data_IF_892772118795
#
_entry.id   IF_892772118795
#
_cell.length_a   1.000
_cell.length_b   1.000
_cell.length_c   1.000
_cell.angle_alpha   90.00
_cell.angle_beta   90.00
_cell.angle_gamma   90.00
#
_symmetry.space_group_name_H-M   'P 1'
#
loop_
_entity.id
_entity.type
_entity.pdbx_description
1 polymer ?
#
# COMPACT_ATOMS: atom_id res chain seq x y z
N UNK A 1 2.41 -15.13 4.98
CA UNK A 1 2.98 -13.32 5.78
C UNK A 1 1.46 -12.47 5.42
N UNK A 2 1.07 -12.22 7.01
CA UNK A 2 -0.29 -11.05 6.29
C UNK A 2 0.81 -9.60 6.71
N UNK A 3 0.13 -9.18 5.68
CA UNK A 3 0.75 -7.62 5.35
C UNK A 3 -0.54 -6.90 6.51
N UNK A 4 0.29 -6.31 6.85
CA UNK A 4 -0.24 -4.38 7.80
C UNK A 4 -1.20 -3.75 7.44
N UNK A 5 -2.67 -3.91 7.49
CA UNK A 5 -3.64 -3.61 7.04
C UNK A 5 -3.91 -1.96 7.89
N UNK A 6 -4.57 -1.59 7.28
CA UNK A 6 -5.07 -0.04 7.74
C UNK A 6 -5.89 -0.15 9.43
N UNK A 7 -6.35 -1.58 9.48
CA UNK A 7 -6.88 -1.55 11.17
C UNK A 7 -5.17 -2.21 12.03
N UNK A 8 -4.35 -2.26 11.68
CA UNK A 8 -3.26 -2.74 11.65
C UNK A 8 -2.08 -1.44 12.52
N UNK A 9 -2.73 -0.28 11.77
CA UNK A 9 -1.62 0.94 12.16
C UNK A 9 -1.21 0.96 13.46
N UNK A 10 -1.95 0.47 14.54
CA UNK A 10 -1.67 1.15 16.01
C UNK A 10 -0.25 0.35 16.35
N UNK A 11 0.10 -0.58 15.46
CA UNK A 11 1.14 -1.35 15.24
C UNK A 11 2.51 -1.39 14.29
N UNK A 12 2.14 -0.30 13.18
CA UNK A 12 3.08 0.21 12.09
C UNK A 12 3.98 1.50 12.78
N UNK A 13 4.85 0.86 13.00
CA UNK A 13 6.17 1.87 13.33
C UNK A 13 7.50 1.57 12.42
N UNK A 14 8.20 2.82 12.54
CA UNK A 14 9.36 2.91 11.79
C UNK A 14 9.11 3.08 10.23
N UNK A 15 8.52 3.51 9.66
CA UNK A 15 7.97 4.73 8.19
C UNK A 15 7.41 5.70 8.52
N UNK A 16 7.28 6.09 9.98
CA UNK A 16 6.42 7.42 10.18
C UNK A 16 7.31 8.69 9.20
N UNK A 17 8.34 8.64 8.98
CA UNK A 17 8.84 9.50 8.22
C UNK A 17 8.83 9.23 6.80
N UNK A 18 8.55 8.17 6.23
CA UNK A 18 8.15 7.88 5.07
C UNK A 18 6.99 8.50 4.67
N UNK A 19 5.95 8.19 5.60
CA UNK A 19 4.15 8.44 5.78
C UNK A 19 3.93 10.06 5.51
N UNK A 20 4.77 10.40 6.31
CA UNK A 20 4.99 12.11 6.54
C UNK A 20 5.17 12.89 5.02
N UNK A 21 6.15 11.99 4.06
CA UNK A 21 7.03 12.69 3.28
C UNK A 21 5.85 11.91 2.25
N UNK A 22 4.67 11.08 2.01
CA UNK A 22 3.85 10.92 1.08
C UNK A 22 3.01 11.84 1.26
N UNK A 23 2.33 12.10 2.27
CA UNK A 23 1.25 12.62 2.84
C UNK A 23 1.67 14.40 2.22
N UNK A 24 2.88 14.60 2.15
CA UNK A 24 3.42 15.76 1.67
C UNK A 24 3.05 16.21 0.33
N UNK A 25 3.38 15.31 -0.34
CA UNK A 25 3.30 15.16 -1.95
C UNK A 25 2.11 14.54 -2.21
N UNK A 26 0.43 14.71 -1.61
CA UNK A 26 -0.97 14.45 -1.83
C UNK A 26 -1.36 16.35 -1.58
N UNK A 27 -0.60 17.32 -1.07
CA UNK A 27 -0.76 18.16 -0.06
C UNK A 27 -0.72 18.93 -1.70
N UNK A 28 -1.32 20.24 -1.77
CA UNK A 28 -1.18 21.25 -3.11
C UNK A 28 0.39 21.90 -2.41
N UNK A 29 1.22 22.16 -3.04
CA UNK A 29 2.63 23.20 -2.87
C UNK A 29 2.43 24.14 -2.53
N UNK A 30 1.39 24.96 -2.97
CA UNK A 30 0.89 26.35 -2.83
C UNK A 30 -0.21 26.39 -2.92
N UNK A 31 -1.33 27.24 -2.11
CA UNK A 31 -1.98 27.92 -2.36
C UNK A 31 -2.91 27.90 -4.19
N UNK A 32 -4.24 27.22 -4.92
CA UNK A 32 -4.45 27.27 -6.12
C UNK A 32 -3.49 26.37 -6.82
N UNK A 33 -2.12 25.76 -6.67
CA UNK A 33 -1.03 24.72 -7.58
C UNK A 33 -2.46 23.17 -7.60
N UNK A 34 -1.88 22.66 -8.50
CA UNK A 34 -3.04 21.31 -8.78
C UNK A 34 -1.83 20.57 -7.01
N UNK A 35 -3.45 19.76 -6.96
CA UNK A 35 -3.01 18.29 -6.32
C UNK A 35 -2.33 17.44 -7.24
N UNK A 36 -1.05 16.76 -6.97
CA UNK A 36 -0.91 15.41 -6.67
C UNK A 36 -2.09 14.56 -6.71
N UNK A 37 -2.30 13.88 -7.56
CA UNK A 37 -3.40 12.73 -7.63
C UNK A 37 -2.78 11.48 -8.34
N UNK A 38 -1.64 11.07 -8.07
CA UNK A 38 -1.14 9.85 -8.83
C UNK A 38 0.09 9.53 -7.55
N UNK A 39 0.54 8.49 -7.18
CA UNK A 39 1.14 8.02 -6.34
C UNK A 39 2.00 6.78 -6.81
N UNK A 40 3.03 6.33 -7.09
CA UNK A 40 3.59 4.99 -7.14
C UNK A 40 4.71 4.93 -5.83
N UNK A 41 4.52 4.10 -5.32
CA UNK A 41 5.03 3.38 -3.68
C UNK A 41 6.17 1.72 -4.77
N UNK A 42 7.00 2.13 -4.95
CA UNK A 42 8.23 1.45 -5.64
C UNK A 42 9.03 0.67 -4.66
N UNK A 43 8.96 -0.37 -4.76
CA UNK A 43 10.56 -1.28 -4.14
C UNK A 43 11.31 -2.54 -4.60
N UNK A 44 12.14 -2.99 -3.85
CA UNK A 44 12.01 -4.80 -3.36
C UNK A 44 11.06 -4.96 -2.99
N UNK A 45 10.97 -7.11 -3.63
CA UNK A 45 9.91 -7.93 -2.83
C UNK A 45 10.47 -7.54 -1.41
N UNK A 46 9.37 -7.55 -0.36
CA UNK A 46 9.21 -7.85 0.82
C UNK A 46 10.07 -6.36 1.99
N UNK A 47 9.86 -5.15 0.99
CA UNK A 47 10.35 -3.96 1.49
C UNK A 47 9.05 -3.39 2.31
N UNK A 48 7.96 -3.97 2.62
CA UNK A 48 6.94 -3.33 3.21
C UNK A 48 6.39 -2.15 2.53
N UNK A 49 6.13 -2.19 0.71
CA UNK A 49 5.40 -1.36 0.29
C UNK A 49 3.68 -1.26 0.68
N UNK A 50 3.44 -2.63 0.71
CA UNK A 50 1.83 -2.61 0.68
C UNK A 50 1.41 -2.39 2.23
N UNK A 51 2.39 -2.74 3.11
CA UNK A 51 2.13 -2.07 4.44
C UNK A 51 1.86 -0.30 4.91
N UNK A 52 3.03 0.47 4.13
CA UNK A 52 3.56 1.89 4.01
C UNK A 52 1.88 2.09 3.43
N UNK A 53 1.30 1.63 2.04
CA UNK A 53 0.48 2.01 1.43
C UNK A 53 -0.72 1.84 2.08
N UNK A 54 -1.24 0.88 3.36
CA UNK A 54 -1.88 0.27 3.62
C UNK A 54 -2.37 0.97 4.99
N UNK A 55 -1.39 0.20 6.23
CA UNK A 55 -1.01 0.49 7.65
C UNK A 55 -0.61 2.10 7.98
N UNK A 56 0.62 2.85 6.70
CA UNK A 56 1.06 4.18 6.75
C UNK A 56 -0.41 4.97 6.07
N UNK A 57 0.02 4.98 5.09
CA UNK A 57 -0.77 6.09 4.31
C UNK A 57 -2.36 6.43 4.38
N UNK A 58 -3.14 4.99 4.04
CA UNK A 58 -4.63 5.29 4.24
C UNK A 58 -4.96 5.32 5.12
N UNK A 59 -3.74 4.55 6.55
CA UNK A 59 -4.75 4.53 7.66
C UNK A 59 -4.04 6.45 8.31
N UNK A 60 -3.84 6.89 7.99
CA UNK A 60 -2.89 8.09 8.29
C UNK A 60 -4.30 9.01 7.75
N UNK A 61 -5.02 9.08 6.77
CA UNK A 61 -5.84 9.46 5.80
C UNK A 61 -7.16 9.28 6.38
N UNK A 62 -7.01 7.85 6.77
CA UNK A 62 -8.41 7.82 7.65
C UNK A 62 -8.46 8.34 9.10
N UNK A 63 -7.05 8.72 9.37
CA UNK A 63 -7.29 9.57 10.76
C UNK A 63 -6.75 11.40 10.51
N UNK A 64 -7.38 11.66 9.31
CA UNK A 64 -7.42 13.21 8.98
C UNK A 64 -6.41 14.31 8.98
N UNK A 65 -5.21 13.12 8.33
CA UNK A 65 -3.66 13.57 8.37
C UNK A 65 -3.78 14.61 7.18
N UNK A 66 -5.19 14.37 6.43
CA UNK A 66 -5.17 15.49 5.18
C UNK A 66 -6.11 16.61 5.79
N UNK A 67 -6.91 17.52 6.00
CA UNK A 67 -8.18 17.75 6.79
C UNK A 67 -9.52 17.72 5.77
N UNK A 68 -10.11 16.88 6.43
CA UNK A 68 -11.52 16.53 5.27
C UNK A 68 -11.01 15.00 4.86
N UNK A 69 -9.59 14.09 4.93
CA UNK A 69 -9.59 13.14 4.33
C UNK A 69 -10.44 11.57 5.19
N UNK A 70 -10.64 11.76 6.31
CA UNK A 70 -10.85 10.96 7.16
C UNK A 70 -12.71 10.45 6.76
N UNK A 71 -13.28 11.51 5.82
CA UNK A 71 -14.12 10.64 5.25
C UNK A 71 -14.02 10.36 3.50
N UNK A 72 -13.10 10.35 3.30
CA UNK A 72 -12.94 9.78 1.67
C UNK A 72 -12.79 8.22 1.57
N UNK A 73 -14.23 7.76 0.19
CA UNK A 73 -13.91 6.34 0.13
C UNK A 73 -12.51 5.96 -0.28
N UNK A 74 -12.50 4.68 0.19
CA UNK A 74 -10.84 4.35 -0.21
C UNK A 74 -11.40 2.87 -0.56
N UNK A 75 -11.13 2.59 -1.67
CA UNK A 75 -10.66 0.85 -2.92
C UNK A 75 -9.59 0.37 -3.03
N UNK A 76 -9.25 -0.58 -2.13
CA UNK A 76 -8.20 -0.87 -2.17
C UNK A 76 -8.16 -2.70 -2.65
N UNK A 77 -7.41 -2.81 -3.21
CA UNK A 77 -7.78 -4.07 -4.72
C UNK A 77 -6.01 -4.54 -5.18
N UNK A 78 -5.94 -5.87 -4.95
CA UNK A 78 -5.17 -6.04 -6.28
C UNK A 78 -5.59 -6.90 -7.32
N UNK A 79 -4.65 -6.62 -8.77
CA UNK A 79 -5.11 -6.75 -10.37
C UNK A 79 -5.61 -8.16 -10.36
N UNK A 80 -5.09 -9.01 -10.30
CA UNK A 80 -5.19 -10.66 -10.21
C UNK A 80 -5.32 -10.89 -11.54
N UNK A 81 -6.14 -11.80 -11.82
CA UNK A 81 -6.32 -12.32 -13.27
C UNK A 81 -7.27 -11.66 -14.01
N UNK A 82 -8.53 -11.24 -13.00
CA UNK A 82 -9.10 -9.96 -13.88
C UNK A 82 -9.21 -8.78 -12.96
N UNK A 83 -8.46 -7.52 -13.63
CA UNK A 83 -8.35 -6.49 -12.81
C UNK A 83 -9.02 -5.38 -12.74
N UNK A 84 -10.08 -5.59 -13.87
CA UNK A 84 -11.16 -4.68 -14.15
C UNK A 84 -12.50 -5.25 -12.94
N UNK A 85 -12.73 -6.70 -13.05
CA UNK A 85 -13.28 -7.16 -12.17
C UNK A 85 -13.05 -6.84 -10.61
N UNK A 86 -12.07 -7.11 -10.05
CA UNK A 86 -10.79 -6.30 -8.98
C UNK A 86 -11.24 -5.19 -8.39
N UNK A 87 -11.27 -4.30 -9.57
CA UNK A 87 -11.75 -2.53 -9.59
C UNK A 87 -13.33 -2.96 -9.06
N UNK A 88 -14.49 -2.73 -9.89
CA UNK A 88 -15.24 -3.16 -9.39
C UNK A 88 -15.97 -3.69 -8.88
N UNK A 89 -15.36 -4.72 -8.18
CA UNK A 89 -15.75 -5.00 -6.72
C UNK A 89 -15.22 -3.76 -5.24
N UNK A 90 -13.87 -3.70 -5.58
CA UNK A 90 -13.39 -2.78 -4.46
C UNK A 90 -14.20 -1.42 -4.51
N UNK A 91 -14.61 -0.92 -5.63
CA UNK A 91 -15.23 0.17 -6.09
C UNK A 91 -17.11 0.11 -4.96
N UNK A 92 -16.95 -1.11 -5.68
CA UNK A 92 -19.11 -1.66 -5.01
C UNK A 92 -18.65 -1.80 -3.72
N UNK A 93 -17.64 -1.85 -2.87
CA UNK A 93 -17.78 -1.78 -1.94
C UNK A 93 -17.60 -0.21 -0.92
N UNK A 94 -16.79 0.09 -1.81
CA UNK A 94 -16.03 1.92 -1.16
C UNK A 94 -16.98 2.79 -1.35
N UNK A 95 -17.61 2.73 -2.60
CA UNK A 95 -18.17 3.71 -2.80
C UNK A 95 -19.72 3.73 -3.55
N UNK A 96 -20.17 2.27 -2.81
CA UNK A 96 -21.80 1.66 -3.22
C UNK A 96 -22.61 2.02 -4.09
N UNK A 97 -21.30 1.28 -5.47
CA UNK A 97 -21.90 1.70 -7.02
C UNK A 97 -21.84 0.17 -6.96
N UNK A 98 -23.12 -0.40 -8.14
CA UNK A 98 -23.04 -1.60 -8.93
C UNK A 98 -23.07 -2.56 -7.87
N UNK A 99 -24.31 -2.59 -6.87
CA UNK A 99 -24.50 -3.59 -5.70
C UNK A 99 -25.05 -5.00 -5.95
N UNK A 100 -25.74 -4.70 -7.29
CA UNK A 100 -26.03 -6.37 -7.63
C UNK A 100 -24.79 -6.72 -8.90
N UNK A 101 -25.34 -8.24 -9.12
CA UNK A 101 -24.12 -8.48 -10.06
C UNK A 101 -24.34 -8.51 -11.44
N UNK A 102 -25.55 -8.01 -12.04
CA UNK A 102 -25.87 -7.84 -13.14
C UNK A 102 -25.50 -6.02 -13.10
N UNK A 103 -25.15 -5.22 -12.77
CA UNK A 103 -24.76 -4.47 -12.31
C UNK A 103 -23.26 -3.65 -12.34
N UNK A 104 -22.65 -4.72 -11.44
CA UNK A 104 -20.80 -5.30 -11.69
C UNK A 104 -20.78 -5.78 -12.60
N UNK A 105 -21.57 -6.39 -14.03
CA UNK A 105 -21.21 -6.90 -14.59
C UNK A 105 -21.16 -5.85 -15.87
N UNK A 106 -22.10 -4.79 -16.02
CA UNK A 106 -22.42 -4.03 -17.14
C UNK A 106 -21.17 -2.45 -15.95
N UNK A 107 -20.79 -2.32 -15.16
CA UNK A 107 -19.51 -1.75 -14.90
C UNK A 107 -18.59 -2.59 -15.09
N UNK A 108 -18.00 -3.73 -15.23
CA UNK A 108 -16.83 -4.22 -15.92
C UNK A 108 -16.59 -3.72 -17.49
N UNK A 109 -17.90 -3.92 -18.09
CA UNK A 109 -18.02 -3.70 -19.46
C UNK A 109 -17.74 -2.64 -19.64
N UNK A 110 -18.33 -1.28 -18.86
CA UNK A 110 -17.90 -0.09 -19.11
C UNK A 110 -16.89 0.42 -18.56
N UNK A 111 -15.67 -0.02 -17.93
CA UNK A 111 -14.53 -0.15 -17.69
C UNK A 111 -13.58 -0.45 -18.92
N UNK A 112 -14.22 -1.13 -19.94
CA UNK A 112 -13.51 -1.95 -21.16
C UNK A 112 -13.02 -0.81 -22.32
N UNK A 113 -14.78 0.02 -22.06
CA UNK A 113 -15.63 0.20 -23.43
C UNK A 113 -14.40 1.99 -23.34
N UNK A 114 -14.63 2.79 -22.13
CA UNK A 114 -14.26 4.02 -21.83
C UNK A 114 -13.66 4.16 -20.65
N UNK A 115 -12.43 5.02 -21.23
CA UNK A 115 -11.36 5.20 -19.71
C UNK A 115 -12.05 6.27 -19.20
N UNK A 116 -13.44 6.85 -19.13
CA UNK A 116 -13.35 8.03 -18.34
C UNK A 116 -14.50 7.38 -17.15
N UNK A 117 -14.57 6.23 -16.97
CA UNK A 117 -15.49 5.69 -16.02
C UNK A 117 -15.51 5.47 -15.02
N UNK A 118 -13.97 5.58 -14.32
CA UNK A 118 -13.36 5.50 -13.13
C UNK A 118 -13.69 6.81 -12.51
N UNK A 119 -13.43 8.53 -13.40
CA UNK A 119 -13.38 9.15 -13.24
C UNK A 119 -14.83 9.93 -12.52
N UNK A 120 -16.08 9.53 -13.80
CA UNK A 120 -17.54 9.52 -13.44
C UNK A 120 -18.12 8.91 -12.04
N UNK A 121 -17.16 8.21 -11.98
CA UNK A 121 -17.85 7.03 -10.75
C UNK A 121 -17.65 7.84 -9.24
N UNK A 122 -16.06 8.39 -9.33
CA UNK A 122 -15.89 8.83 -8.59
C UNK A 122 -16.46 10.62 -7.74
N UNK A 123 -17.05 11.25 -9.41
CA UNK A 123 -18.20 12.43 -9.27
C UNK A 123 -19.13 11.63 -8.29
N UNK A 124 -19.95 10.88 -9.18
CA UNK A 124 -21.30 10.62 -8.57
C UNK A 124 -21.40 9.91 -7.36
N UNK A 125 -20.23 9.49 -6.64
CA UNK A 125 -20.20 8.90 -5.11
C UNK A 125 -19.62 9.51 -3.90
N UNK A 126 -18.99 11.08 -4.40
CA UNK A 126 -18.88 12.15 -3.95
C UNK A 126 -19.97 13.47 -4.19
N UNK A 127 -20.20 14.17 -2.64
CA UNK A 127 -21.04 15.00 -2.69
C UNK A 127 -20.62 16.16 -3.51
N UNK A 128 -21.15 16.63 -4.33
CA UNK A 128 -21.18 17.94 -5.40
C UNK A 128 -20.46 19.16 -4.33
N UNK A 129 -20.74 19.51 -3.56
CA UNK A 129 -20.43 20.79 -2.66
C UNK A 129 -18.94 20.39 -1.92
N UNK A 130 -18.16 19.43 -2.32
CA UNK A 130 -17.16 18.80 -1.70
C UNK A 130 -15.73 18.66 -2.34
N UNK A 131 -15.75 19.81 -2.96
CA UNK A 131 -14.53 19.84 -4.18
C UNK A 131 -13.30 19.05 -3.41
N UNK A 132 -13.00 19.09 -1.78
CA UNK A 132 -11.57 18.67 -1.61
C UNK A 132 -11.68 16.95 -1.43
N UNK A 133 -13.00 16.26 -1.68
CA UNK A 133 -13.00 15.09 -1.49
C UNK A 133 -12.53 14.61 -2.22
N UNK A 134 -11.59 13.00 -2.20
CA UNK A 134 -11.74 12.52 -2.77
C UNK A 134 -12.21 10.94 -3.08
N UNK A 135 -11.87 10.03 -3.86
CA UNK A 135 -12.18 8.71 -4.07
C UNK A 135 -10.76 8.19 -3.76
N UNK A 136 -10.48 7.45 -3.34
CA UNK A 136 -8.94 6.67 -3.16
C UNK A 136 -8.70 5.56 -3.20
N UNK A 137 -8.04 5.44 -4.59
CA UNK A 137 -7.98 3.65 -5.17
C UNK A 137 -6.22 3.21 -4.97
N UNK A 138 -6.11 2.68 -4.01
CA UNK A 138 -5.02 1.76 -4.10
C UNK A 138 -4.88 0.63 -4.81
N UNK A 139 -3.99 0.19 -5.77
CA UNK A 139 -4.17 -0.90 -6.88
C UNK A 139 -2.32 -1.67 -6.04
N UNK A 140 -2.75 -2.41 -5.11
CA UNK A 140 -2.24 -2.99 -4.68
C UNK A 140 -1.07 -4.24 -5.20
N UNK A 141 -0.04 -4.24 -5.60
CA UNK A 141 0.67 -5.58 -6.18
C UNK A 141 0.27 -5.12 -7.36
N UNK A 142 0.76 -3.88 -8.10
CA UNK A 142 0.37 -2.88 -9.52
C UNK A 142 1.23 -4.70 -10.68
N UNK A 143 2.34 -4.79 -10.37
CA UNK A 143 3.12 -5.95 -11.08
C UNK A 143 2.28 -6.98 -11.50
N UNK A 144 0.91 -7.32 -10.82
CA UNK A 144 -0.12 -8.26 -11.21
C UNK A 144 -0.58 -8.26 -12.36
N UNK A 145 -0.81 -7.09 -12.90
CA UNK A 145 -1.06 -7.07 -13.94
C UNK A 145 -0.75 -7.36 -15.43
N UNK A 146 1.26 -7.39 -14.77
CA UNK A 146 2.15 -8.04 -15.92
C UNK A 146 1.82 -9.46 -15.79
N UNK A 147 1.80 -10.21 -15.15
CA UNK A 147 2.37 -11.46 -14.02
C UNK A 147 0.95 -12.12 -14.69
N UNK A 148 -0.64 -11.87 -14.09
CA UNK A 148 -1.54 -12.67 -13.90
C UNK A 148 -2.47 -12.27 -14.89
N UNK A 149 -2.69 -11.02 -15.02
CA UNK A 149 -3.59 -10.96 -16.40
C UNK A 149 -3.00 -10.64 -17.94
N UNK A 150 -3.92 -12.17 -18.46
CA UNK A 150 -3.76 -12.39 -19.81
C UNK A 150 -3.89 -11.91 -20.80
N UNK A 151 -5.15 -11.24 -20.42
CA UNK A 151 -5.73 -10.41 -21.17
C UNK A 151 -5.12 -9.16 -21.89
N UNK A 152 -4.61 -8.58 -23.14
CA UNK A 152 -3.85 -7.11 -23.08
C UNK A 152 -4.94 -5.90 -23.01
N UNK A 153 -6.26 -6.36 -23.44
CA UNK A 153 -7.15 -5.30 -23.41
C UNK A 153 -7.69 -4.89 -22.00
N UNK A 154 -7.62 -6.17 -21.00
CA UNK A 154 -7.98 -5.65 -19.47
C UNK A 154 -7.02 -4.53 -18.90
N UNK A 155 -5.58 -5.06 -19.43
CA UNK A 155 -4.49 -4.36 -18.59
C UNK A 155 -4.50 -2.84 -18.83
N UNK A 156 -4.65 -2.79 -20.29
CA UNK A 156 -4.62 -1.63 -21.20
C UNK A 156 -5.93 -0.49 -20.29
N UNK A 157 -7.15 -1.18 -20.41
CA UNK A 157 -8.11 -0.71 -20.12
C UNK A 157 -8.48 -0.37 -18.38
N UNK A 158 -7.53 -0.82 -17.27
CA UNK A 158 -7.32 -0.51 -16.54
C UNK A 158 -6.27 0.62 -15.91
N UNK A 159 -5.33 0.28 -16.89
CA UNK A 159 -4.04 1.80 -16.80
C UNK A 159 -4.74 2.90 -17.50
N UNK A 160 -5.78 2.82 -18.50
CA UNK A 160 -6.43 3.60 -19.08
C UNK A 160 -7.10 4.42 -17.78
N UNK A 161 -7.92 4.19 -17.49
CA UNK A 161 -8.59 4.65 -16.43
C UNK A 161 -8.28 4.85 -15.37
N UNK A 162 -7.17 4.58 -15.06
CA UNK A 162 -6.26 4.80 -13.31
C UNK A 162 -5.98 5.94 -13.90
N UNK A 163 -5.15 6.17 -15.10
CA UNK A 163 -4.71 7.55 -15.44
C UNK A 163 -5.41 8.81 -15.92
N UNK A 164 -6.33 8.76 -16.53
CA UNK A 164 -6.96 9.59 -17.21
C UNK A 164 -7.99 10.06 -15.53
N UNK A 165 -8.28 9.18 -14.53
CA UNK A 165 -9.04 9.77 -13.53
C UNK A 165 -7.93 10.34 -12.29
N UNK A 166 -7.04 9.98 -12.78
CA UNK A 166 -5.57 10.67 -11.94
C UNK A 166 -5.31 11.76 -12.30
N UNK A 167 -5.21 12.00 -14.06
CA UNK A 167 -4.72 13.82 -14.97
C UNK A 167 -6.08 14.76 -15.07
N UNK A 168 -7.15 14.11 -14.77
CA UNK A 168 -8.44 15.01 -15.53
C UNK A 168 -8.33 16.34 -14.53
N UNK A 169 -8.54 17.77 -15.41
CA UNK A 169 -8.30 18.61 -15.03
C UNK A 169 -9.52 18.72 -13.72
N UNK A 170 -9.75 19.04 -12.25
CA UNK A 170 -10.77 19.35 -11.29
C UNK A 170 -11.14 17.72 -10.93
N UNK A 171 -9.96 16.43 -11.44
CA UNK A 171 -10.85 15.35 -10.89
C UNK A 171 -10.48 15.10 -9.52
N UNK A 172 -11.43 13.93 -9.04
CA UNK A 172 -11.65 13.89 -7.69
C UNK A 172 -10.75 12.41 -7.22
N UNK A 173 -10.28 11.87 -8.21
CA UNK A 173 -9.86 10.24 -7.92
C UNK A 173 -8.38 10.45 -7.55
N UNK A 174 -7.86 9.96 -6.25
CA UNK A 174 -6.68 9.78 -5.78
C UNK A 174 -5.79 8.52 -6.47
N UNK A 175 -4.94 7.74 -7.53
CA UNK A 175 -4.85 6.77 -7.41
C UNK A 175 -3.22 6.32 -6.86
N UNK A 176 -3.21 5.67 -5.99
CA UNK A 176 -1.72 5.15 -5.19
C UNK A 176 -1.87 3.51 -5.87
N UNK A 177 -0.63 3.61 -6.02
CA UNK A 177 -0.26 1.90 -6.36
C UNK A 177 1.19 1.44 -5.84
N UNK A 178 1.25 0.40 -5.80
CA UNK A 178 2.10 -0.36 -4.79
C UNK A 178 2.77 -1.10 -5.74
N UNK A 179 3.58 -1.13 -6.36
CA UNK A 179 5.10 -2.19 -7.24
C UNK A 179 6.12 -2.47 -7.29
N UNK A 180 6.65 -3.61 -7.33
CA UNK A 180 8.08 -4.31 -7.20
C UNK A 180 8.62 -3.44 -8.38
N UNK A 181 10.26 -2.96 -7.92
CA UNK A 181 11.16 -2.29 -8.48
C UNK A 181 11.36 -3.19 -10.20
N UNK A 182 11.51 -4.54 -9.79
CA UNK A 182 12.03 -4.97 -10.83
C UNK A 182 10.93 -5.15 -12.52
N UNK A 183 9.84 -4.62 -12.09
CA UNK A 183 8.49 -4.26 -13.18
C UNK A 183 8.84 -3.29 -13.84
N UNK A 184 9.80 -1.99 -13.04
CA UNK A 184 9.48 -0.56 -13.90
C UNK A 184 10.14 -0.48 -15.43
N UNK A 185 10.74 -1.47 -15.82
CA UNK A 185 10.58 -1.53 -17.31
C UNK A 185 9.58 -1.76 -18.27
N UNK A 186 8.64 -2.83 -17.61
CA UNK A 186 7.42 -3.48 -17.98
C UNK A 186 6.33 -1.86 -17.91
N UNK A 187 6.20 -0.60 -17.04
CA UNK A 187 5.76 0.13 -17.05
C UNK A 187 6.16 1.35 -18.10
N UNK A 188 7.64 1.62 -18.29
CA UNK A 188 8.25 2.00 -19.32
C UNK A 188 7.95 1.44 -21.01
N UNK A 189 7.43 0.69 -21.46
CA UNK A 189 6.41 0.22 -22.54
C UNK A 189 5.40 1.12 -22.54
N UNK A 190 4.60 1.81 -21.71
CA UNK A 190 3.86 2.92 -22.09
C UNK A 190 3.77 3.85 -21.61
N UNK A 191 4.17 4.82 -22.71
CA UNK A 191 4.63 6.53 -22.74
C UNK A 191 3.71 6.89 -21.81
N UNK A 192 2.77 7.18 -21.60
CA UNK A 192 1.47 7.68 -20.36
C UNK A 192 1.87 6.92 -19.10
N UNK A 193 2.14 5.49 -18.54
CA UNK A 193 2.49 5.20 -17.46
C UNK A 193 3.80 5.61 -16.90
N UNK A 194 4.44 5.17 -17.59
CA UNK A 194 6.25 5.79 -17.63
C UNK A 194 6.08 7.65 -16.75
N UNK A 195 5.65 8.21 -18.25
CA UNK A 195 5.82 9.88 -17.57
C UNK A 195 4.97 9.78 -15.87
N UNK A 196 4.03 9.28 -15.82
CA UNK A 196 2.88 9.26 -14.42
C UNK A 196 3.82 8.79 -13.14
N UNK A 197 5.05 7.67 -13.84
CA UNK A 197 6.14 7.10 -12.94
C UNK A 197 6.96 7.99 -12.84
N UNK A 198 7.50 8.51 -13.62
CA UNK A 198 8.53 9.69 -13.82
C UNK A 198 8.36 10.93 -12.82
N UNK A 199 7.49 11.56 -12.48
CA UNK A 199 6.94 12.91 -11.92
C UNK A 199 6.64 12.67 -10.61
N UNK A 200 5.67 10.97 -10.17
CA UNK A 200 5.52 10.71 -9.10
C UNK A 200 5.67 9.21 -8.43
N UNK A 201 6.43 8.87 -8.42
CA UNK A 201 7.37 7.75 -8.14
C UNK A 201 8.20 7.95 -6.39
N UNK A 202 7.91 7.48 -5.17
CA UNK A 202 8.73 7.37 -4.07
C UNK A 202 9.64 5.38 -4.52
N UNK A 203 10.60 5.32 -4.00
CA UNK A 203 11.44 4.49 -3.94
C UNK A 203 11.52 3.75 -2.54
N UNK A 204 10.79 2.93 -2.08
CA UNK A 204 10.77 2.13 -0.66
C UNK A 204 12.31 1.22 -0.41
N UNK A 205 13.23 2.28 0.22
CA UNK A 205 14.77 1.68 0.59
C UNK A 205 14.16 0.71 1.63
N UNK A 206 15.47 -0.01 2.30
CA UNK A 206 15.44 -0.81 3.45
C UNK A 206 15.52 -0.28 4.31
N UNK A 207 15.05 -0.53 5.66
CA UNK A 207 14.92 0.12 6.79
C UNK A 207 16.12 0.65 7.38
N UNK A 208 16.44 2.07 8.36
CA UNK A 208 17.57 2.15 9.06
C UNK A 208 17.34 1.33 10.13
N UNK A 209 18.91 1.56 10.88
CA UNK A 209 18.65 0.21 11.92
C UNK A 209 17.62 1.31 13.15
N UNK A 210 17.46 2.45 13.09
CA UNK A 210 16.28 3.23 13.98
C UNK A 210 15.07 2.95 13.40
N UNK A 211 14.23 2.74 12.39
CA UNK A 211 13.73 2.19 11.47
C UNK A 211 13.00 0.78 12.34
N UNK A 212 13.93 0.13 12.13
CA UNK A 212 14.47 -1.37 12.64
C UNK A 212 13.90 -1.79 14.20
N UNK A 213 14.78 -0.84 14.98
CA UNK A 213 14.61 -0.80 16.31
C UNK A 213 13.03 -0.28 16.67
N UNK A 214 12.54 0.87 16.53
CA UNK A 214 11.18 1.16 16.20
C UNK A 214 9.86 -0.03 15.85
N UNK A 215 9.89 -0.68 14.49
CA UNK A 215 9.67 -1.93 14.09
C UNK A 215 9.32 -2.73 14.79
N UNK A 216 10.35 -3.07 15.96
CA UNK A 216 10.51 -4.06 17.13
C UNK A 216 10.14 -3.58 18.14
N UNK A 217 10.55 -2.88 18.65
CA UNK A 217 9.99 -2.26 20.38
C UNK A 217 9.06 -1.28 20.53
N UNK A 218 8.44 -0.47 19.30
CA UNK A 218 7.03 -0.05 20.05
C UNK A 218 6.46 -0.32 19.78
N UNK A 219 5.94 -1.38 18.93
CA UNK A 219 4.52 -2.59 19.29
C UNK A 219 5.19 -3.77 20.73
N UNK A 220 5.97 -4.03 20.83
CA UNK A 220 6.35 -4.72 22.06
C UNK A 220 5.78 -3.93 23.13
N UNK A 221 6.19 -2.77 23.85
CA UNK A 221 5.81 -1.53 24.60
C UNK A 221 4.77 -1.56 24.51
N UNK A 222 3.80 -1.45 23.83
CA UNK A 222 2.75 -1.44 23.73
C UNK A 222 1.35 -2.57 24.02
N UNK A 223 1.78 -3.77 24.05
CA UNK A 223 1.24 -4.65 24.87
C UNK A 223 1.73 -5.14 26.18
N UNK A 224 3.02 -4.01 26.41
CA UNK A 224 3.42 -4.55 27.74
C UNK A 224 4.31 -5.54 27.76
N UNK A 225 5.34 -6.15 26.32
CA UNK A 225 5.99 -6.98 26.49
C UNK A 225 7.39 -6.50 26.52
N UNK A 226 8.02 -7.46 27.75
CA UNK A 226 9.20 -6.80 27.78
C UNK A 226 10.38 -7.49 26.73
N UNK A 227 11.77 -6.82 26.01
CA UNK A 227 12.45 -7.71 25.72
C UNK A 227 14.02 -7.69 26.10
N UNK A 228 14.30 -9.01 26.34
CA UNK A 228 15.48 -8.79 26.58
C UNK A 228 16.75 -8.27 25.77
N UNK A 229 17.84 -7.85 26.99
CA UNK A 229 18.78 -6.97 26.45
C UNK A 229 19.68 -7.52 25.48
N UNK A 230 20.34 -7.13 24.31
CA UNK A 230 20.71 -7.62 23.25
C UNK A 230 19.94 -7.97 22.26
N UNK A 231 18.49 -8.04 22.54
CA UNK A 231 17.74 -9.22 21.67
C UNK A 231 17.68 -8.17 20.20
N UNK A 232 17.34 -6.91 20.81
CA UNK A 232 16.92 -5.95 19.18
C UNK A 232 18.06 -5.50 18.79
N UNK A 233 19.37 -5.85 18.96
CA UNK A 233 20.65 -5.72 18.62
C UNK A 233 20.74 -6.93 17.46
N UNK A 234 20.79 -8.31 18.06
CA UNK A 234 20.37 -9.35 17.27
C UNK A 234 19.83 -9.18 16.35
N UNK A 235 18.39 -8.87 16.28
CA UNK A 235 17.69 -8.69 15.08
C UNK A 235 17.91 -7.76 13.92
N UNK A 236 18.11 -6.28 14.35
CA UNK A 236 18.28 -5.79 13.50
C UNK A 236 19.88 -6.01 12.72
N UNK A 237 20.92 -6.93 13.61
CA UNK A 237 22.28 -7.33 12.88
C UNK A 237 21.80 -8.08 11.82
N UNK A 238 20.75 -9.52 12.20
CA UNK A 238 20.21 -10.67 11.41
C UNK A 238 19.46 -9.68 10.22
N UNK A 239 18.86 -8.66 10.50
CA UNK A 239 18.04 -8.43 8.95
C UNK A 239 18.84 -7.77 8.20
N UNK A 240 19.50 -6.81 8.60
CA UNK A 240 20.79 -6.46 7.44
C UNK A 240 21.85 -7.15 6.63
N UNK A 241 21.97 -8.58 7.20
CA UNK A 241 22.66 -9.24 6.45
C UNK A 241 21.67 -9.84 5.48
N UNK A 242 20.57 -9.52 5.23
CA UNK A 242 19.59 -10.04 4.30
C UNK A 242 18.30 -9.53 3.39
N UNK A 243 19.17 -8.45 2.15
CA UNK A 243 18.09 -8.44 1.65
C UNK A 243 16.67 -8.32 1.47
N UNK A 244 15.64 -7.67 1.61
CA UNK A 244 14.22 -8.05 1.90
C UNK A 244 13.76 -9.01 3.17
N UNK A 245 14.57 -8.85 4.06
CA UNK A 245 14.08 -9.91 5.26
C UNK A 245 13.22 -9.42 6.12
N UNK A 246 12.67 -8.12 6.07
CA UNK A 246 11.29 -7.82 6.49
C UNK A 246 10.16 -8.84 7.12
N UNK A 247 9.83 -9.73 6.04
CA UNK A 247 8.88 -10.63 6.23
C UNK A 247 9.66 -11.87 7.13
N UNK A 248 10.82 -12.07 7.49
CA UNK A 248 12.04 -12.69 7.75
C UNK A 248 11.51 -12.92 9.20
N UNK A 249 11.91 -10.89 9.51
CA UNK A 249 11.56 -10.56 11.06
C UNK A 249 10.30 -10.82 11.34
N UNK A 250 9.34 -10.38 10.61
CA UNK A 250 7.77 -10.75 10.90
C UNK A 250 7.32 -11.93 11.66
N UNK A 251 8.30 -12.95 10.62
CA UNK A 251 8.04 -14.69 11.32
C UNK A 251 8.45 -14.57 12.45
N UNK A 252 9.79 -14.26 12.69
CA UNK A 252 10.55 -14.26 13.50
C UNK A 252 10.31 -13.91 14.75
N UNK A 253 9.20 -12.91 14.75
CA UNK A 253 8.97 -12.03 15.87
C UNK A 253 7.55 -12.61 16.29
N UNK A 254 6.92 -13.39 15.49
CA UNK A 254 5.89 -14.25 15.69
C UNK A 254 6.28 -15.63 16.63
N UNK A 255 7.05 -16.29 15.67
CA UNK A 255 7.66 -17.44 16.78
C UNK A 255 8.35 -17.06 17.85
N UNK A 256 9.06 -15.85 18.23
CA UNK A 256 9.47 -15.31 19.26
C UNK A 256 8.07 -15.01 20.77
N UNK A 257 7.21 -14.29 20.03
CA UNK A 257 5.88 -14.44 20.40
C UNK A 257 5.13 -15.48 21.20
N UNK A 258 5.15 -16.81 20.59
CA UNK A 258 4.72 -17.90 20.60
C UNK A 258 5.52 -18.83 21.68
N UNK A 259 6.72 -18.08 22.08
CA UNK A 259 7.57 -18.86 22.80
C UNK A 259 8.32 -17.96 23.68
N UNK A 260 7.59 -17.10 23.98
CA UNK A 260 7.88 -15.98 25.51
C UNK A 260 7.82 -16.75 26.46
N UNK A 261 8.62 -16.07 27.06
CA UNK A 261 8.47 -16.08 28.67
C UNK A 261 7.41 -15.63 29.78
N UNK A 262 6.41 -15.85 29.91
CA UNK A 262 5.27 -14.67 30.52
C UNK A 262 5.13 -13.67 29.26
N UNK A 263 5.92 -12.71 29.63
CA UNK A 263 5.59 -11.53 28.96
C UNK A 263 7.09 -10.43 28.62
N UNK A 264 7.69 -12.15 28.36
CA UNK A 264 9.25 -11.26 28.04
C UNK A 264 9.63 -12.15 26.82
N UNK A 265 10.35 -11.61 25.50
CA UNK A 265 10.94 -12.05 24.62
C UNK A 265 12.89 -12.54 25.11
N UNK A 266 13.09 -13.67 24.45
CA UNK A 266 14.35 -13.54 24.93
C UNK A 266 15.18 -14.04 23.87
N UNK A 267 16.63 -13.91 24.16
CA UNK A 267 17.50 -14.34 23.29
C UNK A 267 17.63 -15.80 23.38
N UNK A 268 17.56 -16.38 24.48
CA UNK A 268 17.84 -17.79 24.07
C UNK A 268 16.65 -18.29 23.00
N UNK A 269 15.24 -17.68 23.06
CA UNK A 269 14.11 -18.43 22.38
C UNK A 269 14.71 -17.87 20.52
N UNK A 270 15.01 -17.02 20.70
CA UNK A 270 15.67 -16.57 19.57
C UNK A 270 16.53 -17.46 18.64
N UNK A 271 17.66 -18.02 19.68
CA UNK A 271 18.86 -18.63 19.28
C UNK A 271 17.82 -20.38 19.23
N UNK A 272 16.62 -20.67 19.62
CA UNK A 272 15.91 -22.01 19.64
C UNK A 272 15.22 -22.14 18.22
N UNK A 273 14.28 -20.53 17.77
CA UNK A 273 14.17 -20.83 16.33
C UNK A 273 14.84 -20.77 15.37
N UNK A 274 16.36 -20.42 15.53
CA UNK A 274 17.05 -20.85 14.03
C UNK A 274 17.44 -19.39 14.04
N UNK A 275 17.51 -18.06 14.52
CA UNK A 275 16.88 -17.18 14.15
C UNK A 275 16.29 -16.95 12.82
N UNK A 276 16.77 -15.72 12.08
CA UNK A 276 16.09 -15.34 10.64
C UNK A 276 16.04 -16.34 9.92
N UNK A 277 17.47 -17.05 9.77
CA UNK A 277 17.55 -18.33 8.99
C UNK A 277 16.50 -19.60 9.27
N UNK A 278 16.32 -19.68 10.67
CA UNK A 278 15.33 -20.64 10.83
C UNK A 278 14.00 -20.28 10.44
N UNK A 279 13.48 -19.41 9.82
CA UNK A 279 11.98 -19.28 9.64
C UNK A 279 12.25 -19.43 8.02
N UNK A 280 12.91 -19.27 7.41
CA UNK A 280 13.20 -20.05 5.77
C UNK A 280 13.20 -21.48 5.89
N UNK A 281 13.05 -22.25 6.98
CA UNK A 281 13.04 -23.89 6.92
C UNK A 281 11.76 -24.36 7.42
N UNK A 282 10.90 -23.81 8.00
CA UNK A 282 9.36 -24.20 7.87
C UNK A 282 8.11 -23.50 7.37
#
# INVERSE_FOLDING_TARGET
MRVFDVEDAPFFFGREALVQWLLNELRPAAEGQPVNRFLAIVGASGSGKSSVARAGLVAALKHDAIPGSARWPVAIFRPGLDPLESLAVALSRAANVAQSTPALAELISEFQKNEKTLHLIARQSLPENAPDMRLVVVVDQFEEVFTLCRKEELREALIRNLLYAAKIAQGQTLVILTMRADFYAKCAANAELAAAFSDHHVLVGPMTDDELRRAIEMPAQLVGCELEAGLVDLLVQDVRRQPGALPLLQHALLELWNKREGRRLTVKAYQEIGKLEGALQR
#
